data_IF_458021518249
#
_entry.id   IF_458021518249
#
_cell.length_a   1.000
_cell.length_b   1.000
_cell.length_c   1.000
_cell.angle_alpha   90.00
_cell.angle_beta   90.00
_cell.angle_gamma   90.00
#
_symmetry.space_group_name_H-M   'P 1'
#
loop_
_entity.id
_entity.type
_entity.pdbx_description
1 polymer ?
#
# COMPACT_ATOMS: atom_id res chain seq x y z
N UNK A 1 -0.15 3.17 -15.04
CA UNK A 1 -1.14 3.30 -14.37
C UNK A 1 -1.67 4.75 -14.03
N UNK A 2 -2.60 5.18 -14.23
CA UNK A 2 -3.25 6.45 -14.34
C UNK A 2 -4.20 6.75 -13.70
N UNK A 3 -4.32 6.61 -12.50
CA UNK A 3 -5.53 6.58 -11.86
C UNK A 3 -6.03 8.33 -11.49
N UNK A 4 -7.26 8.17 -11.83
CA UNK A 4 -7.99 9.46 -12.14
C UNK A 4 -8.36 9.93 -10.67
N UNK A 5 -7.81 11.67 -10.46
CA UNK A 5 -8.47 11.41 -9.08
C UNK A 5 -9.84 11.61 -9.03
N UNK A 6 -9.97 11.73 -7.15
CA UNK A 6 -11.76 11.97 -6.90
C UNK A 6 -12.26 13.48 -7.07
N UNK A 7 -13.59 13.72 -8.28
CA UNK A 7 -13.86 15.12 -7.87
C UNK A 7 -14.90 15.28 -7.13
N UNK A 8 -14.42 15.94 -6.08
CA UNK A 8 -15.61 16.44 -5.34
C UNK A 8 -16.22 17.84 -5.49
N UNK A 9 -17.18 18.11 -5.99
CA UNK A 9 -17.91 19.61 -6.46
C UNK A 9 -18.76 20.35 -5.40
N UNK A 10 -18.03 21.42 -4.86
CA UNK A 10 -18.95 22.36 -3.68
C UNK A 10 -19.79 22.96 -4.41
N UNK A 11 -20.79 23.01 -4.46
CA UNK A 11 -22.02 24.13 -4.97
C UNK A 11 -22.90 24.77 -4.04
N UNK A 12 -23.80 25.42 -4.42
CA UNK A 12 -24.81 26.62 -3.74
C UNK A 12 -25.02 27.48 -4.03
N UNK A 13 -25.82 28.37 -3.35
CA UNK A 13 -25.76 29.91 -3.76
C UNK A 13 -25.02 30.83 -3.03
N UNK A 14 -24.88 31.82 -3.40
CA UNK A 14 -23.62 33.28 -2.92
C UNK A 14 -24.15 33.38 -1.50
N UNK A 15 -23.01 33.18 -1.07
CA UNK A 15 -22.84 33.98 0.99
C UNK A 15 -23.18 32.17 1.78
N UNK A 16 -23.53 31.29 1.07
CA UNK A 16 -23.62 29.89 1.66
C UNK A 16 -22.40 29.16 2.49
N UNK A 17 -21.41 30.22 2.72
CA UNK A 17 -20.38 29.60 3.46
C UNK A 17 -19.26 28.35 2.99
N UNK A 18 -19.39 27.98 1.49
CA UNK A 18 -18.70 27.18 1.05
C UNK A 18 -17.43 27.19 0.79
N UNK A 19 -16.47 28.23 1.00
CA UNK A 19 -15.03 28.45 1.63
C UNK A 19 -14.72 28.28 2.96
N UNK A 20 -15.85 28.61 3.88
CA UNK A 20 -15.68 28.29 5.58
C UNK A 20 -16.25 26.55 5.07
N UNK A 21 -17.03 26.24 4.59
CA UNK A 21 -17.11 24.65 4.70
C UNK A 21 -15.81 23.75 3.78
N UNK A 22 -15.46 24.13 2.98
CA UNK A 22 -13.85 23.35 3.20
C UNK A 22 -12.48 23.99 3.87
N UNK A 23 -12.88 25.36 4.83
CA UNK A 23 -11.91 25.62 5.69
C UNK A 23 -11.94 24.14 6.66
N UNK A 24 -13.47 24.47 7.20
CA UNK A 24 -13.54 23.35 8.09
C UNK A 24 -13.04 21.31 7.69
N UNK A 25 -13.34 21.48 6.63
CA UNK A 25 -12.77 20.27 6.44
C UNK A 25 -11.23 20.21 6.36
N UNK A 26 -10.53 20.72 6.20
CA UNK A 26 -9.00 21.10 6.28
C UNK A 26 -8.77 20.85 7.99
N UNK A 27 -9.82 21.81 8.76
CA UNK A 27 -9.13 22.05 10.00
C UNK A 27 -9.64 20.40 10.91
N UNK A 28 -10.47 20.09 10.19
CA UNK A 28 -11.01 19.20 11.15
C UNK A 28 -10.50 17.49 10.33
N UNK A 29 -9.08 17.97 9.96
CA UNK A 29 -8.17 17.19 9.32
C UNK A 29 -8.79 16.02 8.45
N UNK A 30 -10.08 16.30 7.99
CA UNK A 30 -10.82 15.42 6.60
C UNK A 30 -9.53 15.82 5.25
N UNK A 31 -9.32 16.78 5.23
CA UNK A 31 -8.08 16.81 3.85
C UNK A 31 -7.30 16.81 4.40
N UNK A 32 -5.88 16.35 4.32
CA UNK A 32 -4.76 15.92 4.62
C UNK A 32 -3.48 16.57 3.76
N UNK A 33 -3.10 17.50 3.44
CA UNK A 33 -2.31 18.13 2.67
C UNK A 33 -2.97 18.99 1.22
N UNK A 34 -3.50 19.99 1.71
CA UNK A 34 -4.34 20.76 0.57
C UNK A 34 -3.32 21.45 0.14
N UNK A 35 -3.94 21.57 -1.14
CA UNK A 35 -3.41 22.23 -2.13
C UNK A 35 -4.07 23.11 -2.87
N UNK A 36 -3.57 24.14 -3.80
CA UNK A 36 -4.33 24.99 -5.00
C UNK A 36 -4.72 26.39 -3.54
N UNK A 37 -5.99 26.88 -3.98
CA UNK A 37 -6.10 28.36 -3.46
C UNK A 37 -7.62 28.42 -2.75
N UNK A 38 -7.83 29.26 -2.10
CA UNK A 38 -9.04 29.55 -1.56
C UNK A 38 -9.29 31.10 -2.09
N UNK A 39 -10.50 31.61 -1.69
CA UNK A 39 -10.86 33.23 -2.19
C UNK A 39 -11.87 33.56 -1.05
N UNK A 40 -11.20 34.08 0.16
CA UNK A 40 -12.28 34.25 1.18
C UNK A 40 -12.30 35.88 0.26
N UNK A 41 -13.91 36.28 1.21
CA UNK A 41 -13.82 37.68 0.77
C UNK A 41 -13.69 38.21 1.83
N UNK A 42 -13.41 39.45 1.79
CA UNK A 42 -12.44 40.81 2.71
C UNK A 42 -13.86 41.66 3.23
N UNK A 43 -14.79 41.95 2.23
CA UNK A 43 -16.07 42.51 2.61
C UNK A 43 -17.22 42.42 1.95
N UNK A 44 -18.20 41.67 2.82
CA UNK A 44 -19.33 41.67 1.73
C UNK A 44 -20.54 42.18 2.50
N UNK A 45 -21.18 42.72 1.60
CA UNK A 45 -22.33 43.53 2.26
C UNK A 45 -23.74 42.39 1.74
N UNK A 46 -24.55 42.03 2.92
CA UNK A 46 -25.81 41.28 3.22
C UNK A 46 -26.02 40.64 2.07
N UNK A 47 -26.48 41.19 0.98
CA UNK A 47 -27.11 41.27 -0.37
C UNK A 47 -26.50 40.86 -1.04
N UNK A 48 -24.89 40.72 -1.24
CA UNK A 48 -24.30 41.38 -2.58
C UNK A 48 -22.69 40.25 -2.71
N UNK A 49 -22.26 40.42 -4.01
CA UNK A 49 -20.42 40.13 -4.21
C UNK A 49 -19.76 40.46 -3.40
N UNK A 50 -18.37 40.19 -2.75
CA UNK A 50 -17.41 40.70 -2.15
C UNK A 50 -16.89 42.26 -3.22
N UNK A 51 -16.66 43.43 -2.91
CA UNK A 51 -15.94 44.34 -3.71
C UNK A 51 -14.79 44.05 -3.99
N UNK A 52 -13.96 43.09 -3.14
CA UNK A 52 -12.55 42.44 -3.28
C UNK A 52 -12.84 40.96 -3.00
N UNK A 53 -11.67 40.24 -3.57
CA UNK A 53 -11.44 38.69 -3.68
C UNK A 53 -10.10 38.52 -3.03
N UNK A 54 -9.26 38.04 -2.34
CA UNK A 54 -8.00 37.88 -1.89
C UNK A 54 -7.45 35.87 -2.57
N UNK A 55 -6.90 36.38 -3.23
CA UNK A 55 -6.75 34.81 -3.30
C UNK A 55 -5.31 34.03 -2.06
N UNK A 56 -6.08 33.00 -1.59
CA UNK A 56 -4.69 32.62 0.16
C UNK A 56 -4.19 31.12 -0.65
N UNK A 57 -3.54 30.52 -1.16
CA UNK A 57 -3.08 29.94 -1.54
C UNK A 57 -2.44 28.80 -0.57
N UNK A 58 -2.26 27.45 -0.58
CA UNK A 58 -2.06 26.62 0.41
C UNK A 58 -0.42 26.82 0.03
N UNK A 59 -0.23 26.18 1.02
CA UNK A 59 1.44 25.95 1.62
C UNK A 59 2.36 26.70 0.61
N UNK A 60 1.80 28.54 0.12
CA UNK A 60 2.60 29.01 -0.65
C UNK A 60 2.48 30.26 0.02
N UNK A 61 3.53 31.04 -0.61
CA UNK A 61 3.62 32.64 -0.10
C UNK A 61 3.35 33.71 -1.25
N UNK A 62 2.25 33.69 -1.79
CA UNK A 62 1.91 34.62 -2.98
C UNK A 62 0.37 34.84 -2.60
N UNK A 63 0.20 34.99 -1.76
CA UNK A 63 -1.20 35.61 -1.10
C UNK A 63 -1.73 37.20 -1.81
N UNK A 64 -2.65 37.60 -1.94
CA UNK A 64 -2.96 39.47 -2.93
C UNK A 64 -4.10 39.15 -3.36
N UNK A 65 -4.46 40.68 -3.16
CA UNK A 65 -5.45 40.70 -3.93
C UNK A 65 -5.84 40.12 -5.63
N UNK A 66 -6.82 39.33 -5.73
CA UNK A 66 -7.12 38.68 -7.48
C UNK A 66 -8.03 39.23 -7.92
N UNK A 67 -8.94 40.01 -7.27
CA UNK A 67 -10.09 40.39 -8.40
C UNK A 67 -10.89 41.96 -7.09
N UNK A 68 -10.69 42.90 -7.73
CA UNK A 68 -11.66 44.04 -7.30
C UNK A 68 -12.26 44.32 -8.39
N UNK A 69 -13.62 44.91 -7.80
CA UNK A 69 -14.92 45.50 -8.42
C UNK A 69 -15.00 47.17 -8.34
N UNK A 70 -14.89 47.27 -9.16
CA UNK A 70 -15.01 48.90 -9.34
C UNK A 70 -15.83 49.65 -9.92
N UNK A 71 -16.94 48.51 -10.81
CA UNK A 71 -17.95 48.70 -11.45
C UNK A 71 -17.75 47.75 -12.83
N UNK A 72 -16.39 47.35 -12.81
CA UNK A 72 -16.04 46.49 -13.71
C UNK A 72 -15.24 45.23 -12.92
N UNK A 73 -14.81 44.28 -13.31
CA UNK A 73 -14.11 43.12 -12.44
C UNK A 73 -12.90 43.07 -13.49
N UNK A 74 -11.89 44.23 -12.37
CA UNK A 74 -10.57 43.76 -13.02
C UNK A 74 -9.54 42.92 -11.73
N UNK A 75 -8.98 41.93 -12.43
CA UNK A 75 -8.18 40.50 -12.22
C UNK A 75 -7.23 40.57 -12.28
N UNK A 76 -5.89 40.55 -11.26
CA UNK A 76 -4.17 40.56 -10.71
C UNK A 76 -3.82 39.31 -12.13
N UNK A 77 -3.23 39.34 -13.30
CA UNK A 77 -3.24 38.30 -13.87
C UNK A 77 -1.20 37.84 -13.45
N UNK A 78 -0.68 38.73 -12.61
CA UNK A 78 0.40 38.61 -12.11
C UNK A 78 0.89 37.67 -11.16
N UNK A 79 -0.63 37.82 -10.02
CA UNK A 79 -0.90 37.12 -9.04
C UNK A 79 -1.20 35.36 -9.35
N UNK A 80 -2.04 35.04 -10.47
CA UNK A 80 -2.10 34.15 -11.28
C UNK A 80 -0.80 33.19 -11.90
N UNK A 81 0.31 33.69 -12.61
CA UNK A 81 0.40 33.53 -13.36
C UNK A 81 2.13 32.94 -12.15
N UNK A 82 2.06 33.60 -10.82
CA UNK A 82 2.63 33.19 -9.76
C UNK A 82 1.91 32.12 -9.01
N UNK A 83 1.06 32.41 -9.02
CA UNK A 83 0.49 30.77 -8.35
C UNK A 83 0.14 29.60 -9.04
N UNK A 84 0.34 29.78 -10.56
CA UNK A 84 0.35 28.40 -11.22
C UNK A 84 1.49 28.28 -11.39
N UNK A 85 2.84 28.62 -11.42
CA UNK A 85 3.67 28.44 -11.49
C UNK A 85 4.62 27.07 -9.59
N UNK A 86 4.04 27.57 -9.14
CA UNK A 86 3.82 27.19 -8.10
C UNK A 86 3.32 26.38 -7.25
N UNK A 87 2.07 25.79 -8.24
CA UNK A 87 1.03 24.86 -8.64
C UNK A 87 1.29 23.28 -9.48
N UNK A 88 2.27 24.34 -10.47
CA UNK A 88 2.57 23.50 -11.56
C UNK A 88 4.06 22.24 -11.27
N UNK A 89 4.51 22.35 -9.96
CA UNK A 89 5.36 21.83 -8.98
C UNK A 89 4.95 20.37 -8.23
N UNK A 90 5.22 19.35 -8.95
CA UNK A 90 4.47 17.87 -8.94
C UNK A 90 4.27 17.87 -7.34
N UNK A 91 3.61 17.70 -6.38
CA UNK A 91 3.50 17.27 -5.49
C UNK A 91 2.37 15.63 -5.22
N UNK A 92 3.41 14.97 -4.65
CA UNK A 92 2.57 13.32 -4.89
C UNK A 92 1.48 13.30 -3.40
N UNK A 93 0.34 13.24 -3.63
CA UNK A 93 -0.51 12.62 -2.53
C UNK A 93 -1.19 14.09 -2.08
N UNK A 94 -1.46 15.19 -2.89
CA UNK A 94 -2.31 16.29 -2.39
C UNK A 94 -3.20 16.29 -3.14
N UNK A 95 -4.47 16.94 -2.44
CA UNK A 95 -5.81 17.08 -2.79
C UNK A 95 -5.92 18.61 -2.95
N UNK A 96 -5.96 19.08 -4.72
CA UNK A 96 -6.09 20.06 -5.29
C UNK A 96 -7.96 21.13 -4.74
N UNK A 97 -7.75 21.81 -4.38
CA UNK A 97 -8.70 22.99 -3.71
C UNK A 97 -8.77 23.82 -4.94
N UNK A 98 -9.74 24.41 -5.12
CA UNK A 98 -9.93 25.37 -6.36
C UNK A 98 -11.26 25.87 -5.87
N UNK A 99 -11.03 27.06 -5.24
CA UNK A 99 -12.25 28.20 -4.80
C UNK A 99 -13.22 28.96 -6.12
N UNK A 100 -14.35 29.04 -6.18
CA UNK A 100 -15.13 30.33 -6.48
C UNK A 100 -14.85 30.19 -8.28
N UNK A 101 -14.90 28.82 -8.46
CA UNK A 101 -14.71 28.50 -10.15
C UNK A 101 -16.40 28.89 -10.67
N UNK A 102 -16.12 29.68 -11.61
CA UNK A 102 -17.25 30.83 -12.73
C UNK A 102 -17.03 30.72 -13.54
N UNK A 103 -17.69 32.01 -14.12
CA UNK A 103 -17.40 32.64 -15.88
C UNK A 103 -16.11 32.61 -16.69
N UNK A 104 -15.16 32.81 -15.80
CA UNK A 104 -13.64 33.19 -16.47
C UNK A 104 -13.36 31.29 -16.57
N UNK A 105 -13.28 30.86 -15.71
CA UNK A 105 -13.05 29.38 -16.26
C UNK A 105 -13.27 29.19 -17.16
N UNK A 106 -15.20 28.73 -16.88
CA UNK A 106 -15.87 28.43 -18.32
C UNK A 106 -15.29 29.12 -19.72
N UNK A 107 -14.88 30.29 -19.45
CA UNK A 107 -14.57 31.31 -20.71
C UNK A 107 -13.00 31.14 -20.97
N UNK A 108 -12.33 30.21 -20.36
CA UNK A 108 -10.90 29.84 -20.68
C UNK A 108 -10.34 30.87 -20.36
N UNK A 109 -10.57 31.38 -19.01
CA UNK A 109 -9.46 32.71 -18.84
C UNK A 109 -9.58 32.32 -17.14
N UNK A 110 -8.94 32.99 -16.25
CA UNK A 110 -8.28 32.40 -14.93
C UNK A 110 -8.11 31.77 -14.62
N UNK A 111 -7.96 30.45 -13.86
CA UNK A 111 -7.07 29.15 -13.73
C UNK A 111 -8.09 27.97 -14.40
N UNK A 112 -8.21 28.43 -15.53
CA UNK A 112 -8.96 27.13 -16.51
C UNK A 112 -8.36 26.60 -17.05
N UNK A 113 -6.49 26.38 -16.89
CA UNK A 113 -5.35 26.18 -17.47
C UNK A 113 -5.36 24.62 -16.61
N UNK A 114 -5.35 25.26 -14.76
CA UNK A 114 -5.21 24.05 -14.22
C UNK A 114 -5.98 22.99 -14.51
N UNK A 115 -7.32 23.63 -14.93
CA UNK A 115 -8.56 22.29 -15.25
C UNK A 115 -7.90 21.76 -16.24
N UNK A 116 -7.97 22.26 -17.85
CA UNK A 116 -7.60 21.55 -18.37
C UNK A 116 -6.07 20.38 -18.63
N UNK A 117 -5.68 20.45 -17.68
CA UNK A 117 -4.04 20.04 -17.34
C UNK A 117 -4.44 19.02 -16.18
N UNK A 118 -5.54 19.10 -15.77
CA UNK A 118 -5.40 17.85 -14.42
C UNK A 118 -5.60 16.50 -15.00
N UNK A 119 -5.81 16.30 -16.13
CA UNK A 119 -5.94 14.82 -16.00
C UNK A 119 -4.09 13.65 -16.23
N UNK A 120 -3.33 15.20 -16.26
CA UNK A 120 -1.66 14.83 -16.37
C UNK A 120 -1.60 14.78 -15.01
N UNK A 121 -2.31 15.81 -13.91
CA UNK A 121 -1.86 15.81 -12.59
C UNK A 121 -1.70 15.11 -11.72
N UNK A 122 -0.47 15.31 -10.65
CA UNK A 122 -0.44 13.94 -9.73
C UNK A 122 -1.43 14.37 -8.27
N UNK A 123 -2.50 14.96 -8.50
CA UNK A 123 -3.08 15.11 -7.19
C UNK A 123 -3.78 13.96 -7.03
N UNK A 124 -4.14 13.28 -5.66
CA UNK A 124 -5.08 12.46 -5.56
C UNK A 124 -6.32 12.25 -5.59
N UNK A 125 -7.25 13.55 -4.88
CA UNK A 125 -8.58 14.18 -5.57
C UNK A 125 -8.44 15.85 -5.88
N UNK A 126 -9.42 16.37 -6.05
CA UNK A 126 -9.87 17.50 -6.14
C UNK A 126 -11.34 17.88 -5.65
N UNK A 127 -11.20 19.13 -4.79
CA UNK A 127 -12.16 19.58 -4.53
C UNK A 127 -12.31 20.69 -5.15
N UNK A 128 -13.64 20.31 -5.69
CA UNK A 128 -14.01 22.56 -6.40
C UNK A 128 -15.18 23.09 -6.25
N UNK A 129 -15.10 24.02 -6.08
CA UNK A 129 -15.82 24.64 -5.50
C UNK A 129 -16.55 25.84 -6.73
N UNK A 130 -17.32 25.47 -6.85
CA UNK A 130 -18.11 25.67 -8.64
C UNK A 130 -19.82 26.53 -8.50
N UNK A 131 -19.87 27.91 -8.83
CA UNK A 131 -20.60 28.47 -8.82
C UNK A 131 -22.08 27.38 -9.19
N UNK A 132 -23.14 27.85 -8.31
CA UNK A 132 -24.19 27.04 -9.22
C UNK A 132 -24.57 26.88 -10.12
N UNK A 133 -24.96 28.42 -10.66
CA UNK A 133 -25.14 28.36 -12.17
C UNK A 133 -24.66 27.96 -13.29
N UNK A 134 -23.14 28.03 -13.35
CA UNK A 134 -22.13 27.79 -13.50
C UNK A 134 -21.74 26.05 -13.72
N UNK A 135 -22.85 24.96 -13.15
CA UNK A 135 -22.17 23.86 -12.60
C UNK A 135 -22.22 22.80 -13.90
N UNK A 136 -23.11 22.84 -15.20
CA UNK A 136 -23.31 22.40 -15.92
C UNK A 136 -22.36 22.48 -17.31
N UNK A 137 -22.03 23.69 -17.44
CA UNK A 137 -21.13 24.52 -18.43
C UNK A 137 -19.43 24.03 -18.02
N UNK A 138 -19.40 23.88 -16.63
CA UNK A 138 -18.50 23.41 -16.33
C UNK A 138 -17.56 21.68 -16.81
N UNK A 139 -19.20 20.94 -16.03
CA UNK A 139 -19.07 19.81 -16.41
C UNK A 139 -18.71 19.51 -17.85
N UNK A 140 -19.80 20.12 -18.68
CA UNK A 140 -19.53 20.02 -20.04
C UNK A 140 -18.22 20.40 -20.79
N UNK A 141 -17.88 21.42 -20.26
CA UNK A 141 -16.35 21.65 -21.03
C UNK A 141 -15.26 21.33 -20.82
N UNK A 142 -14.93 21.45 -19.35
CA UNK A 142 -13.75 20.26 -19.06
C UNK A 142 -13.90 18.63 -18.71
N UNK A 143 -14.99 18.02 -19.23
CA UNK A 143 -14.94 16.72 -18.83
C UNK A 143 -14.94 16.04 -17.63
N UNK A 144 -15.41 17.29 -16.47
CA UNK A 144 -15.01 16.21 -15.28
C UNK A 144 -16.39 16.27 -14.59
N UNK A 145 -16.53 14.42 -14.60
CA UNK A 145 -17.69 13.63 -14.09
C UNK A 145 -17.33 14.09 -12.88
N UNK A 146 -17.97 14.49 -11.47
CA UNK A 146 -17.85 14.41 -10.66
C UNK A 146 -18.03 13.20 -9.69
N UNK A 147 -17.45 12.76 -8.61
CA UNK A 147 -17.33 11.34 -7.73
C UNK A 147 -18.92 11.58 -6.75
N UNK A 148 -18.54 12.94 -6.25
CA UNK A 148 -19.49 13.47 -5.19
C UNK A 148 -19.98 14.86 -5.71
N UNK A 149 -20.95 15.34 -5.76
CA UNK A 149 -21.60 16.66 -5.32
C UNK A 149 -22.32 17.03 -4.00
N UNK A 150 -21.77 18.15 -3.28
CA UNK A 150 -22.46 18.79 -2.41
C UNK A 150 -22.99 20.14 -2.56
N UNK A 151 -24.47 20.55 -2.39
CA UNK A 151 -25.06 21.57 -2.74
C UNK A 151 -25.47 22.21 -1.35
N UNK A 152 -24.83 23.19 -0.88
CA UNK A 152 -24.88 23.29 0.37
C UNK A 152 -26.01 24.32 0.74
N UNK A 153 -26.90 24.89 -0.55
CA UNK A 153 -28.27 25.26 -0.27
C UNK A 153 -29.28 23.85 -0.07
N UNK A 154 -29.21 22.53 0.01
CA UNK A 154 -29.86 21.55 -0.07
C UNK A 154 -29.47 20.42 1.01
N UNK A 155 -28.00 20.80 1.38
CA UNK A 155 -27.31 19.70 2.42
C UNK A 155 -26.88 20.51 3.45
N UNK A 156 -27.23 20.09 4.77
CA UNK A 156 -26.58 20.18 5.75
C UNK A 156 -24.71 20.36 6.03
N UNK A 157 -24.09 21.36 5.85
CA UNK A 157 -22.73 21.35 6.19
C UNK A 157 -22.22 19.71 7.06
N UNK A 158 -22.69 19.49 7.70
CA UNK A 158 -21.98 18.33 9.04
C UNK A 158 -22.18 16.95 8.28
N UNK A 159 -23.79 16.81 7.40
CA UNK A 159 -23.71 15.57 6.34
C UNK A 159 -22.68 15.91 5.59
N UNK A 160 -22.75 17.23 4.83
CA UNK A 160 -21.78 17.55 3.49
C UNK A 160 -20.15 16.99 4.13
N UNK A 161 -20.03 17.36 5.13
CA UNK A 161 -18.56 17.06 5.52
C UNK A 161 -18.45 15.36 5.81
N UNK A 162 -19.16 14.67 6.30
CA UNK A 162 -19.51 13.08 6.21
C UNK A 162 -19.14 12.78 5.29
N UNK A 163 -20.06 12.90 3.93
CA UNK A 163 -19.98 12.58 2.49
C UNK A 163 -18.59 12.81 2.16
N UNK A 164 -18.28 13.92 2.24
CA UNK A 164 -16.55 14.19 1.46
C UNK A 164 -16.02 13.12 2.28
N UNK A 165 -15.55 13.04 3.67
CA UNK A 165 -15.22 12.36 4.19
C UNK A 165 -14.73 10.69 3.94
N UNK A 166 -16.70 10.14 3.51
CA UNK A 166 -16.58 8.98 2.85
C UNK A 166 -16.40 8.61 0.96
N UNK A 167 -16.48 9.95 0.71
CA UNK A 167 -16.14 10.03 -0.97
C UNK A 167 -14.46 9.28 -0.61
N UNK A 168 -13.63 10.16 0.03
CA UNK A 168 -12.29 10.12 0.28
C UNK A 168 -11.51 8.91 0.75
N UNK A 169 -12.62 8.20 1.83
CA UNK A 169 -12.31 6.99 2.29
C UNK A 169 -12.12 5.89 1.53
N UNK A 170 -13.25 5.89 0.66
CA UNK A 170 -13.55 4.87 -0.23
C UNK A 170 -12.74 4.86 -1.28
N UNK A 171 -12.49 6.15 -2.00
CA UNK A 171 -11.45 5.77 -3.24
C UNK A 171 -9.99 5.56 -2.98
N UNK A 172 -9.68 5.82 -1.30
CA UNK A 172 -8.12 5.51 -1.12
C UNK A 172 -8.15 3.83 -0.52
N UNK A 173 -9.31 3.17 -0.22
CA UNK A 173 -9.45 1.94 0.30
C UNK A 173 -9.44 1.07 -1.37
N UNK A 174 -10.51 1.47 -2.17
CA UNK A 174 -10.12 1.37 -3.61
C UNK A 174 -9.05 1.56 -4.43
N UNK A 175 -8.11 2.60 -4.10
CA UNK A 175 -6.61 2.44 -4.84
C UNK A 175 -5.88 0.78 -3.80
N UNK A 176 -5.97 1.16 -2.25
CA UNK A 176 -5.23 -0.54 -1.11
C UNK A 176 -5.67 -1.35 -2.11
N UNK A 177 -7.08 -1.68 -2.43
CA UNK A 177 -7.44 -2.93 -2.78
C UNK A 177 -6.83 -3.12 -4.56
N UNK A 178 -6.61 -1.82 -5.24
CA UNK A 178 -6.06 -1.93 -6.66
C UNK A 178 -4.60 -2.81 -6.53
N UNK A 179 -3.59 -1.69 -5.67
CA UNK A 179 -2.36 -2.39 -5.36
C UNK A 179 -2.22 -3.64 -4.49
N UNK A 180 -3.36 -4.13 -3.63
CA UNK A 180 -2.94 -5.69 -3.15
C UNK A 180 -3.67 -6.53 -4.48
N UNK A 181 -4.21 -6.26 -5.32
CA UNK A 181 -4.63 -6.74 -6.63
C UNK A 181 -3.18 -7.13 -7.73
N UNK A 182 -2.48 -5.95 -7.72
CA UNK A 182 -1.37 -5.99 -8.33
C UNK A 182 -0.27 -6.99 -7.25
N UNK A 183 0.17 -6.76 -6.14
CA UNK A 183 1.05 -7.48 -5.02
C UNK A 183 0.62 -8.64 -5.00
N UNK A 184 -0.78 -9.37 -5.48
CA UNK A 184 -1.20 -10.50 -5.61
C UNK A 184 -0.69 -11.41 -6.67
N UNK A 185 -0.96 -10.44 -7.67
CA UNK A 185 -0.75 -11.39 -9.16
C UNK A 185 0.68 -11.45 -9.28
N UNK A 186 1.61 -10.41 -8.78
CA UNK A 186 3.15 -10.16 -8.88
C UNK A 186 3.35 -11.23 -7.98
N UNK A 187 3.25 -11.68 -6.71
CA UNK A 187 3.77 -12.71 -5.69
C UNK A 187 3.41 -14.54 -5.83
N UNK A 188 1.62 -14.39 -6.56
CA UNK A 188 1.48 -15.40 -7.18
C UNK A 188 2.04 -16.02 -8.43
N UNK A 189 2.01 -15.16 -9.57
CA UNK A 189 2.80 -15.46 -11.00
C UNK A 189 3.86 -15.31 -10.88
N UNK A 190 5.08 -14.40 -10.22
CA UNK A 190 6.05 -14.73 -10.50
C UNK A 190 6.56 -15.84 -8.97
N UNK A 191 5.78 -16.09 -8.09
CA UNK A 191 5.95 -17.03 -6.89
C UNK A 191 6.22 -18.62 -8.02
N UNK A 192 4.83 -18.94 -8.87
CA UNK A 192 5.14 -20.08 -9.85
C UNK A 192 5.89 -20.21 -10.48
N UNK A 193 6.36 -19.05 -11.12
CA UNK A 193 7.65 -19.34 -12.40
C UNK A 193 8.90 -19.71 -11.82
N UNK A 194 9.00 -18.96 -10.80
CA UNK A 194 10.34 -18.92 -9.34
C UNK A 194 10.18 -20.94 -9.07
N UNK A 195 8.44 -20.97 -8.96
CA UNK A 195 9.14 -22.34 -8.27
C UNK A 195 8.95 -23.41 -9.72
N UNK A 196 8.61 -23.30 -10.50
CA UNK A 196 8.57 -23.94 -12.06
C UNK A 196 9.98 -24.05 -12.41
N UNK A 197 10.96 -23.12 -12.16
CA UNK A 197 12.30 -23.12 -12.73
C UNK A 197 13.15 -23.32 -11.53
N UNK A 198 12.71 -23.94 -10.11
CA UNK A 198 13.83 -23.89 -9.19
C UNK A 198 14.76 -23.39 -8.78
N UNK A 199 14.37 -21.62 -8.72
CA UNK A 199 15.22 -20.99 -8.39
C UNK A 199 15.51 -20.82 -6.94
N UNK A 200 17.01 -21.24 -6.74
CA UNK A 200 17.49 -20.75 -5.48
C UNK A 200 17.49 -19.46 -4.29
N UNK A 201 17.32 -19.00 -3.30
CA UNK A 201 16.84 -18.13 -3.01
C UNK A 201 15.34 -17.45 -3.16
N UNK A 202 14.59 -17.83 -4.33
CA UNK A 202 13.59 -17.35 -4.49
C UNK A 202 12.21 -16.90 -3.19
N UNK A 203 12.56 -16.97 -2.00
CA UNK A 203 12.11 -16.84 -1.07
C UNK A 203 12.62 -14.96 -0.24
N UNK A 204 13.72 -14.87 -0.58
CA UNK A 204 14.67 -13.49 -0.60
C UNK A 204 14.16 -12.63 -1.78
N UNK A 205 14.65 -13.28 -2.79
CA UNK A 205 13.93 -12.50 -4.19
C UNK A 205 12.92 -11.83 -4.22
N UNK A 206 11.32 -12.69 -3.86
CA UNK A 206 10.23 -12.66 -3.52
C UNK A 206 9.99 -11.80 -2.32
N UNK A 207 10.59 -11.55 -1.07
CA UNK A 207 10.67 -11.02 0.11
C UNK A 207 10.71 -9.60 -0.39
N UNK A 208 12.08 -8.94 -1.34
CA UNK A 208 12.85 -7.60 -1.54
C UNK A 208 11.53 -6.90 -2.62
N UNK A 209 11.44 -7.71 -3.70
CA UNK A 209 10.09 -7.31 -4.51
C UNK A 209 8.95 -6.49 -3.77
N UNK A 210 8.43 -7.62 -2.89
CA UNK A 210 7.05 -6.98 -1.94
C UNK A 210 7.92 -5.84 -1.42
N UNK A 211 9.16 -5.79 -0.72
CA UNK A 211 9.15 -4.24 -0.60
C UNK A 211 9.17 -3.32 -1.11
N UNK A 212 10.53 -3.67 -2.10
CA UNK A 212 9.72 -2.32 -3.41
C UNK A 212 8.48 -2.25 -3.85
N UNK A 213 7.70 -3.31 -4.12
CA UNK A 213 6.41 -2.84 -4.07
C UNK A 213 5.26 -1.67 -3.31
N UNK A 214 5.63 -2.11 -2.14
CA UNK A 214 5.46 -1.27 -1.01
C UNK A 214 5.98 -0.29 -0.91
N UNK A 215 7.10 -0.40 -1.06
CA UNK A 215 7.55 1.74 -1.27
C UNK A 215 7.26 2.41 -2.30
N UNK A 216 6.57 1.75 -3.56
CA UNK A 216 6.31 1.82 -4.55
C UNK A 216 4.96 2.94 -4.70
N UNK A 217 3.78 1.86 -3.93
CA UNK A 217 2.95 2.02 -3.35
C UNK A 217 2.76 3.15 -2.28
N UNK A 218 3.41 2.97 -0.81
CA UNK A 218 3.42 3.83 -0.52
C UNK A 218 3.83 5.65 -1.05
N UNK A 219 4.42 5.92 -1.93
CA UNK A 219 4.54 7.19 -2.53
C UNK A 219 3.82 7.68 -3.28
N UNK A 220 2.49 6.88 -3.67
CA UNK A 220 1.28 6.93 -3.68
C UNK A 220 0.16 7.39 -2.74
N UNK A 221 0.49 6.55 -1.73
CA UNK A 221 -0.69 6.50 -0.97
C UNK A 221 -0.23 7.04 0.61
N UNK A 222 0.69 8.32 0.35
CA UNK A 222 1.41 8.62 1.60
C UNK A 222 2.18 7.96 2.66
N UNK A 223 2.32 7.03 2.94
CA UNK A 223 2.61 5.75 3.53
C UNK A 223 1.15 5.08 4.14
N UNK A 224 -0.06 5.81 3.91
CA UNK A 224 -0.86 5.02 4.51
C UNK A 224 -1.84 4.04 3.30
N UNK A 225 -2.03 2.51 4.79
CA UNK A 225 -2.66 1.27 4.38
C UNK A 225 -1.75 0.23 4.14
N UNK A 226 -0.28 0.47 3.89
CA UNK A 226 0.64 -0.39 3.91
C UNK A 226 0.49 -1.94 4.09
N UNK A 227 0.31 -1.85 5.66
CA UNK A 227 -0.59 -2.90 6.64
C UNK A 227 -1.37 -3.91 5.57
N UNK A 228 -2.56 -2.76 5.30
CA UNK A 228 -3.67 -3.33 4.81
C UNK A 228 -3.40 -3.95 3.24
N UNK A 229 -2.69 -3.41 2.63
CA UNK A 229 -1.98 -3.97 1.33
C UNK A 229 -1.32 -5.65 1.29
N UNK A 230 -0.25 -5.43 2.20
CA UNK A 230 0.49 -6.69 2.75
C UNK A 230 -0.51 -8.34 3.06
N UNK A 231 -1.87 -7.65 4.12
CA UNK A 231 -2.56 -8.60 4.18
C UNK A 231 -3.59 -9.45 3.48
N UNK A 232 -4.21 -8.23 2.70
CA UNK A 232 -5.10 -8.47 1.34
C UNK A 232 -4.38 -9.48 0.84
N UNK A 233 -3.02 -8.83 0.04
CA UNK A 233 -2.29 -10.25 -0.50
C UNK A 233 -2.00 -11.08 -0.46
N UNK A 234 -1.32 -11.12 1.34
CA UNK A 234 -1.97 -12.58 2.05
C UNK A 234 -3.02 -13.56 1.70
N UNK A 235 -4.05 -13.22 2.22
CA UNK A 235 -5.37 -13.45 1.83
C UNK A 235 -5.66 -13.95 0.32
N UNK A 236 -5.31 -13.03 -0.73
CA UNK A 236 -5.66 -13.38 -1.97
C UNK A 236 -4.61 -14.47 -2.64
N UNK A 237 -3.60 -14.99 -1.61
CA UNK A 237 -2.35 -16.18 -1.77
C UNK A 237 -3.41 -17.63 -1.82
N UNK A 238 -4.53 -17.06 -1.18
CA UNK A 238 -5.23 -18.29 -0.38
C UNK A 238 -5.74 -19.13 -1.94
N UNK A 239 -6.44 -17.97 -3.31
CA UNK A 239 -6.46 -18.08 -4.00
C UNK A 239 -5.72 -19.05 -5.36
N UNK A 240 -3.98 -19.19 -5.20
CA UNK A 240 -3.27 -19.40 -5.96
C UNK A 240 -3.61 -21.06 -5.62
N UNK A 241 -2.88 -21.92 -6.75
CA UNK A 241 -3.42 -23.56 -6.68
C UNK A 241 -2.39 -23.97 -5.97
N UNK A 242 -1.73 -23.91 -5.22
CA UNK A 242 -0.66 -24.58 -4.53
C UNK A 242 -1.21 -25.09 -3.24
N UNK A 243 -0.61 -26.60 -2.99
CA UNK A 243 -1.81 -27.11 -2.21
C UNK A 243 -1.64 -26.98 -0.52
N UNK A 244 -0.66 -25.67 -0.17
CA UNK A 244 -1.29 -25.08 1.10
C UNK A 244 -0.47 -23.88 1.38
N UNK A 245 -1.72 -22.67 1.34
CA UNK A 245 -1.29 -21.64 1.17
C UNK A 245 -0.68 -20.83 2.22
N UNK A 246 -1.01 -21.24 3.18
CA UNK A 246 -1.11 -20.74 4.64
C UNK A 246 0.40 -19.82 5.39
N UNK A 247 1.55 -21.21 5.21
CA UNK A 247 2.89 -21.18 5.44
C UNK A 247 3.21 -19.03 4.28
N UNK A 248 2.96 -19.82 3.21
CA UNK A 248 3.00 -18.17 2.29
C UNK A 248 2.19 -17.06 2.77
N UNK A 249 1.54 -17.55 2.92
CA UNK A 249 0.42 -16.20 3.30
C UNK A 249 1.43 -15.42 4.34
N UNK A 250 1.64 -16.13 5.95
CA UNK A 250 2.05 -15.95 6.92
C UNK A 250 3.22 -14.86 6.83
N UNK A 251 3.97 -15.66 6.16
CA UNK A 251 5.13 -14.43 5.78
C UNK A 251 5.06 -13.24 4.81
N UNK A 252 4.35 -13.65 3.85
CA UNK A 252 3.69 -12.63 3.39
C UNK A 252 3.24 -11.46 3.68
N UNK A 253 2.32 -11.45 4.56
CA UNK A 253 1.36 -10.68 6.08
C UNK A 253 2.68 -10.16 7.02
N UNK A 254 3.42 -10.92 7.47
CA UNK A 254 4.76 -10.58 8.41
C UNK A 254 5.58 -9.67 7.73
N UNK A 255 6.03 -10.26 6.41
CA UNK A 255 7.15 -9.09 5.65
C UNK A 255 6.81 -8.15 5.72
N UNK A 256 5.59 -7.65 5.19
CA UNK A 256 4.64 -6.43 4.98
C UNK A 256 4.48 -5.81 5.97
N UNK A 257 4.03 -6.63 7.45
CA UNK A 257 3.35 -6.08 8.75
C UNK A 257 4.95 -5.32 9.00
N UNK A 258 6.11 -5.95 9.41
CA UNK A 258 7.39 -5.45 9.52
C UNK A 258 7.86 -4.42 9.03
N UNK A 259 7.52 -4.24 7.71
CA UNK A 259 8.29 -3.16 6.85
C UNK A 259 7.26 -1.75 7.16
N UNK A 260 6.46 -2.24 7.36
CA UNK A 260 4.87 -1.18 7.47
C UNK A 260 4.86 -0.61 8.75
N UNK A 261 5.82 -1.33 9.99
CA UNK A 261 5.38 -0.54 11.16
C UNK A 261 6.30 0.44 11.59
N UNK A 262 7.71 0.94 11.29
CA UNK A 262 8.26 2.13 11.56
C UNK A 262 7.70 3.26 10.68
N UNK A 263 7.12 2.89 9.26
CA UNK A 263 6.12 4.12 8.92
C UNK A 263 5.27 4.00 9.35
N UNK A 264 4.17 3.46 9.66
CA UNK A 264 3.48 3.90 11.10
C UNK A 264 3.58 4.80 12.31
N UNK A 265 4.99 4.54 12.47
CA UNK A 265 5.17 5.04 14.10
C UNK A 265 5.93 6.24 13.63
N UNK A 266 6.30 6.33 12.50
CA UNK A 266 7.45 7.73 12.40
C UNK A 266 6.82 8.32 10.96
N UNK A 267 6.17 7.85 9.88
CA UNK A 267 5.61 8.48 9.13
C UNK A 267 5.84 8.04 7.73
N UNK A 268 5.56 8.63 6.82
CA UNK A 268 5.95 8.14 5.52
C UNK A 268 7.28 9.38 5.00
N UNK A 269 8.53 8.70 5.53
CA UNK A 269 9.49 9.74 5.36
C UNK A 269 10.93 8.53 4.82
N UNK A 270 12.15 8.77 3.98
CA UNK A 270 12.93 8.00 3.80
C UNK A 270 13.18 6.94 4.80
N UNK A 271 13.82 7.80 5.99
CA UNK A 271 14.69 7.09 7.37
C UNK A 271 13.22 5.75 7.72
N UNK A 272 12.04 5.93 7.63
CA UNK A 272 11.09 4.87 8.29
C UNK A 272 10.77 3.98 6.97
N UNK A 273 11.31 4.28 6.29
CA UNK A 273 11.46 3.28 5.13
C UNK A 273 12.85 2.40 5.10
N UNK A 274 13.75 3.10 5.21
CA UNK A 274 15.65 2.74 5.22
C UNK A 274 15.03 1.84 6.04
N UNK A 275 14.80 2.16 7.37
CA UNK A 275 14.75 0.97 9.03
C UNK A 275 13.78 0.15 9.03
N UNK A 276 12.16 -0.01 7.93
CA UNK A 276 11.46 -1.18 7.97
C UNK A 276 12.44 -2.06 6.75
N UNK A 277 12.79 -1.71 6.14
CA UNK A 277 13.44 -1.99 5.22
C UNK A 277 14.71 -3.29 5.80
N UNK A 278 15.38 -2.85 6.71
CA UNK A 278 16.26 -3.03 7.44
C UNK A 278 15.67 -4.57 8.24
N UNK A 279 14.95 -3.69 8.89
CA UNK A 279 13.94 -4.47 10.12
C UNK A 279 13.19 -6.15 9.32
N UNK A 280 12.79 -5.82 7.93
CA UNK A 280 12.32 -7.00 6.82
C UNK A 280 13.71 -7.73 6.84
N UNK A 281 14.80 -7.44 6.28
CA UNK A 281 16.11 -8.00 6.00
C UNK A 281 16.22 -9.21 7.53
N UNK A 282 16.17 -8.33 8.84
CA UNK A 282 17.16 -9.13 9.85
C UNK A 282 15.85 -10.12 10.62
N UNK A 283 14.47 -9.49 10.35
CA UNK A 283 13.15 -10.68 10.94
C UNK A 283 13.23 -11.46 9.94
N UNK A 284 13.70 -11.86 8.71
CA UNK A 284 13.01 -13.20 7.42
C UNK A 284 14.69 -14.29 8.38
N UNK A 285 15.53 -13.29 8.18
CA UNK A 285 16.77 -14.38 8.83
C UNK A 285 15.91 -14.57 10.47
N UNK A 286 15.89 -13.96 11.64
CA UNK A 286 15.13 -14.11 12.72
C UNK A 286 14.25 -15.33 12.58
N UNK A 287 13.45 -15.29 11.69
CA UNK A 287 12.52 -16.39 11.81
C UNK A 287 12.86 -17.57 11.34
N UNK A 288 13.93 -17.56 10.18
CA UNK A 288 14.29 -18.64 9.87
C UNK A 288 15.15 -19.57 10.80
N UNK A 289 15.93 -18.72 11.60
CA UNK A 289 16.84 -19.62 12.78
C UNK A 289 15.76 -19.71 13.66
N UNK A 290 14.53 -19.29 14.03
CA UNK A 290 13.37 -19.59 14.88
C UNK A 290 12.92 -20.75 14.62
N UNK A 291 12.45 -21.37 13.14
CA UNK A 291 11.84 -22.40 12.54
C UNK A 291 13.29 -23.37 12.76
N UNK A 292 14.26 -23.21 13.00
CA UNK A 292 14.79 -24.58 12.37
C UNK A 292 15.72 -24.70 14.28
N UNK A 293 15.69 -23.79 15.04
CA UNK A 293 15.80 -24.05 16.62
C UNK A 293 14.54 -24.57 17.31
N UNK A 294 13.51 -24.24 16.53
CA UNK A 294 12.24 -25.05 16.76
C UNK A 294 12.14 -25.96 16.41
N UNK A 295 12.44 -26.85 15.13
CA UNK A 295 12.27 -27.92 14.89
C UNK A 295 13.88 -29.01 15.15
N UNK A 296 14.86 -28.35 15.36
CA UNK A 296 16.17 -29.40 15.80
C UNK A 296 16.73 -29.31 17.04
N UNK A 297 16.29 -28.02 17.99
CA UNK A 297 16.93 -27.83 18.97
C UNK A 297 17.89 -27.10 19.54
N UNK A 298 18.84 -27.08 20.26
CA UNK A 298 19.70 -26.30 20.54
C UNK A 298 21.16 -27.01 19.50
N UNK A 299 21.00 -28.32 19.37
CA UNK A 299 21.80 -28.94 18.74
C UNK A 299 22.19 -28.00 17.28
N UNK A 300 20.88 -27.39 16.28
CA UNK A 300 21.43 -27.12 15.52
C UNK A 300 22.09 -25.60 15.74
N UNK A 301 22.25 -24.94 16.46
CA UNK A 301 22.85 -23.91 16.70
C UNK A 301 24.49 -24.13 17.38
N UNK A 302 24.61 -25.09 18.01
CA UNK A 302 25.69 -26.12 18.16
C UNK A 302 26.21 -26.75 17.08
N UNK A 303 25.73 -27.26 15.68
CA UNK A 303 26.09 -27.61 14.46
C UNK A 303 26.96 -26.24 13.89
N UNK A 304 25.94 -25.57 13.80
CA UNK A 304 26.25 -24.01 13.09
C UNK A 304 27.23 -23.27 13.86
N UNK A 305 27.55 -23.99 14.57
CA UNK A 305 28.49 -22.77 15.52
C UNK A 305 30.10 -23.30 14.92
N UNK A 306 29.96 -24.92 15.40
CA UNK A 306 31.04 -25.47 15.04
C UNK A 306 31.48 -25.33 13.59
N UNK A 307 30.42 -25.74 12.57
CA UNK A 307 30.60 -24.92 11.24
C UNK A 307 31.38 -23.39 11.13
N UNK A 308 30.57 -22.30 11.99
CA UNK A 308 31.16 -21.15 11.96
C UNK A 308 32.69 -20.95 12.38
N UNK A 309 33.30 -21.54 13.10
CA UNK A 309 33.99 -22.26 13.66
C UNK A 309 35.14 -22.02 12.58
N UNK A 310 34.91 -23.35 11.98
CA UNK A 310 35.54 -24.07 10.79
C UNK A 310 36.23 -22.81 9.49
N UNK A 311 34.69 -22.18 9.47
CA UNK A 311 34.40 -21.03 8.28
C UNK A 311 35.98 -20.38 8.45
N UNK A 312 35.79 -19.63 9.83
CA UNK A 312 36.33 -18.62 10.30
C UNK A 312 37.87 -18.80 10.62
N UNK A 313 37.88 -19.82 10.98
CA UNK A 313 39.43 -20.42 11.25
C UNK A 313 39.87 -20.57 9.92
N UNK A 314 39.29 -20.71 8.97
CA UNK A 314 40.02 -21.03 7.29
C UNK A 314 40.30 -19.59 6.99
N UNK A 315 39.57 -18.75 7.31
CA UNK A 315 39.85 -17.09 6.84
C UNK A 315 40.59 -16.45 7.68
N UNK A 316 41.35 -17.35 8.68
CA UNK A 316 42.09 -16.97 9.75
C UNK A 316 41.37 -16.05 11.00
N UNK A 317 40.02 -16.16 10.74
CA UNK A 317 39.11 -15.12 12.05
C UNK A 317 38.63 -16.09 12.91
N UNK A 318 38.37 -15.17 14.07
CA UNK A 318 37.90 -16.40 15.27
C UNK A 318 36.76 -15.45 15.49
N UNK A 319 35.62 -15.23 15.11
CA UNK A 319 34.39 -14.90 14.97
C UNK A 319 33.46 -16.53 15.92
N UNK A 320 32.72 -15.66 16.68
CA UNK A 320 32.11 -16.42 17.11
C UNK A 320 30.77 -16.65 16.62
N UNK A 321 29.43 -17.43 16.41
CA UNK A 321 28.15 -17.53 16.33
C UNK A 321 27.54 -16.35 15.85
N UNK A 322 27.58 -15.85 17.17
CA UNK A 322 26.69 -14.62 17.18
C UNK A 322 26.78 -13.27 16.32
N UNK A 323 28.17 -13.47 15.97
CA UNK A 323 28.61 -11.97 15.30
C UNK A 323 28.60 -12.91 13.62
N UNK A 324 28.85 -14.48 13.41
CA UNK A 324 28.16 -14.37 12.05
C UNK A 324 26.92 -14.10 11.63
N UNK A 325 26.06 -14.60 12.77
CA UNK A 325 24.49 -13.99 12.89
C UNK A 325 24.36 -12.89 12.34
N UNK A 326 25.03 -12.03 13.01
CA UNK A 326 25.02 -10.21 13.44
C UNK A 326 25.58 -9.98 11.61
N UNK A 327 26.95 -10.26 11.11
CA UNK A 327 27.31 -9.97 9.77
C UNK A 327 26.27 -10.39 8.57
N UNK A 328 26.06 -11.23 8.92
CA UNK A 328 24.43 -12.12 7.84
C UNK A 328 23.43 -11.41 7.61
N UNK A 329 22.77 -10.85 9.04
CA UNK A 329 21.91 -10.00 9.14
C UNK A 329 21.91 -8.35 8.96
N UNK A 330 23.22 -8.28 9.26
CA UNK A 330 23.67 -6.42 8.91
C UNK A 330 23.80 -6.33 7.57
N UNK A 331 24.44 -7.19 6.41
CA UNK A 331 24.79 -7.50 5.04
C UNK A 331 23.39 -7.79 4.10
N UNK A 332 22.39 -8.47 4.83
CA UNK A 332 21.45 -8.55 4.43
C UNK A 332 20.36 -7.18 4.79
N UNK A 333 20.18 -7.00 5.61
CA UNK A 333 19.80 -5.20 5.90
C UNK A 333 20.12 -4.11 5.00
N UNK A 334 21.57 -4.17 4.97
CA UNK A 334 22.37 -3.27 4.21
C UNK A 334 21.62 -3.40 2.42
N UNK A 335 21.72 -4.49 2.13
CA UNK A 335 21.14 -5.13 0.56
C UNK A 335 19.53 -4.60 0.68
N UNK A 336 18.91 -5.13 1.45
CA UNK A 336 17.54 -4.48 1.32
C UNK A 336 17.38 -2.64 1.58
N UNK A 337 18.33 -2.46 2.30
CA UNK A 337 18.49 -0.44 2.26
C UNK A 337 18.66 -0.13 1.28
N UNK A 338 19.71 -0.66 0.29
CA UNK A 338 19.79 -0.28 -0.99
C UNK A 338 18.77 -0.38 -2.16
N UNK A 339 18.15 -1.28 -2.13
CA UNK A 339 17.13 -1.75 -2.83
C UNK A 339 15.81 -0.70 -2.40
N UNK A 340 15.37 -0.57 -1.23
CA UNK A 340 14.82 0.57 -0.40
C UNK A 340 14.97 2.17 -1.18
N UNK A 341 16.33 2.71 -0.87
CA UNK A 341 16.83 3.53 -1.20
C UNK A 341 16.69 3.85 -2.66
N UNK A 342 16.88 3.27 -3.63
CA UNK A 342 17.21 3.40 -5.38
C UNK A 342 15.41 3.43 -5.77
N UNK A 343 14.40 2.58 -4.72
CA UNK A 343 12.72 2.15 -4.86
C UNK A 343 12.15 3.81 -4.39
N UNK A 344 12.89 4.31 -3.66
CA UNK A 344 12.58 5.66 -2.85
C UNK A 344 13.00 6.31 -3.57
N UNK A 345 13.96 6.83 -4.64
CA UNK A 345 14.07 7.62 -5.59
C UNK A 345 13.05 7.43 -7.05
N UNK A 346 11.95 6.58 -7.04
CA UNK A 346 11.24 6.58 -8.09
C UNK A 346 11.73 5.92 -9.21
N UNK A 347 13.06 5.52 -9.33
CA UNK A 347 13.61 4.61 -10.67
C UNK A 347 12.48 3.21 -11.14
N UNK A 348 12.34 2.71 -10.19
CA UNK A 348 11.31 1.70 -10.79
C UNK A 348 9.66 1.97 -11.25
N UNK A 349 9.19 3.16 -10.54
CA UNK A 349 8.09 3.34 -10.84
C UNK A 349 7.77 3.96 -12.20
N UNK A 350 8.66 4.84 -13.13
CA UNK A 350 8.94 5.03 -14.22
C UNK A 350 8.71 4.31 -15.37
N UNK A 351 9.16 2.87 -15.17
CA UNK A 351 9.47 1.24 -15.48
C UNK A 351 7.93 1.06 -16.06
N UNK A 352 7.17 0.71 -14.29
CA UNK A 352 6.03 0.17 -14.13
C UNK A 352 4.84 0.67 -14.78
N UNK A 353 4.95 2.18 -15.11
CA UNK A 353 3.75 2.65 -15.36
C UNK A 353 3.84 3.03 -16.71
N UNK A 354 4.82 1.95 -17.88
CA UNK A 354 4.85 2.05 -19.38
C UNK A 354 3.80 0.90 -19.52
N UNK A 355 4.10 -0.54 -18.69
CA UNK A 355 2.86 -1.85 -18.97
C UNK A 355 1.81 -1.67 -19.32
N UNK A 356 1.46 -2.49 -20.49
CA UNK A 356 0.22 -2.41 -21.41
C UNK A 356 -0.49 -3.51 -20.23
N UNK A 357 -1.70 -2.92 -20.09
CA UNK A 357 -2.35 -3.91 -18.86
C UNK A 357 -3.44 -5.10 -19.87
N UNK A 358 -2.76 -6.20 -20.06
CA UNK A 358 -3.20 -7.50 -20.67
C UNK A 358 -4.04 -8.01 -19.44
N UNK A 359 -4.92 -7.85 -19.63
CA UNK A 359 -5.65 -9.17 -18.47
C UNK A 359 -5.20 -10.58 -18.75
N UNK A 360 -4.58 -10.74 -17.92
CA UNK A 360 -4.76 -12.42 -17.68
C UNK A 360 -5.62 -13.46 -17.71
N UNK A 361 -5.59 -14.55 -18.26
CA UNK A 361 -6.77 -15.73 -18.04
C UNK A 361 -6.27 -15.97 -16.75
N UNK A 362 -7.15 -15.99 -15.79
CA UNK A 362 -7.17 -16.79 -14.48
C UNK A 362 -7.68 -18.15 -15.00
N UNK A 363 -6.89 -19.67 -14.64
CA UNK A 363 -7.41 -20.60 -14.62
C UNK A 363 -8.45 -20.78 -13.71
N UNK A 364 -9.44 -21.55 -14.11
CA UNK A 364 -10.59 -21.90 -12.77
C UNK A 364 -10.37 -22.29 -11.32
N UNK A 365 -10.73 -21.80 -10.42
CA UNK A 365 -10.25 -22.13 -9.28
C UNK A 365 -10.58 -23.30 -8.71
N UNK A 366 -9.96 -24.40 -8.24
CA UNK A 366 -10.53 -25.83 -7.78
C UNK A 366 -11.55 -25.70 -6.82
N UNK A 367 -12.00 -26.57 -6.74
CA UNK A 367 -13.37 -26.59 -5.44
C UNK A 367 -12.61 -27.01 -4.42
N UNK A 368 -12.63 -26.77 -3.56
CA UNK A 368 -12.05 -27.20 -2.11
C UNK A 368 -13.15 -28.04 -1.20
N UNK A 369 -12.88 -29.17 -1.83
CA UNK A 369 -13.52 -29.90 -0.64
C UNK A 369 -13.48 -29.89 0.54
N UNK A 370 -14.41 -30.01 1.89
CA UNK A 370 -14.27 -29.76 3.06
C UNK A 370 -13.66 -30.44 3.91
N UNK A 371 -12.14 -30.19 4.40
CA UNK A 371 -11.74 -31.00 5.07
C UNK A 371 -11.43 -31.62 6.36
N UNK A 372 -11.67 -33.07 6.91
CA UNK A 372 -11.48 -33.20 7.92
C UNK A 372 -10.29 -33.44 8.77
N UNK A 373 -10.13 -33.53 10.32
CA UNK A 373 -9.24 -33.47 10.61
C UNK A 373 -7.74 -34.86 10.00
N UNK A 374 -8.63 -35.84 10.09
CA UNK A 374 -7.40 -37.03 9.42
C UNK A 374 -6.94 -36.62 7.96
N UNK A 375 -7.64 -36.21 6.98
CA UNK A 375 -7.47 -35.97 6.11
C UNK A 375 -6.53 -34.24 5.91
N UNK A 376 -6.23 -33.62 6.90
CA UNK A 376 -5.55 -32.64 7.75
C UNK A 376 -4.11 -33.34 7.72
N UNK A 377 -4.05 -34.10 8.91
CA UNK A 377 -3.15 -35.08 9.25
C UNK A 377 -2.64 -35.98 7.84
N UNK A 378 -3.22 -36.46 7.59
CA UNK A 378 -3.03 -37.17 5.99
C UNK A 378 -1.86 -36.43 5.41
N UNK A 379 -2.79 -35.11 4.88
CA UNK A 379 -1.85 -34.39 3.78
C UNK A 379 -0.36 -33.49 4.54
N UNK A 380 -0.63 -33.29 5.28
CA UNK A 380 0.68 -33.05 6.14
C UNK A 380 1.81 -34.44 6.31
N UNK A 381 1.38 -35.49 5.99
CA UNK A 381 1.97 -36.74 6.46
C UNK A 381 2.70 -36.88 5.21
N UNK A 382 1.61 -36.76 4.27
CA UNK A 382 2.43 -36.79 2.64
C UNK A 382 3.21 -35.38 1.79
N UNK A 383 2.95 -34.27 2.71
CA UNK A 383 4.08 -33.41 2.70
C UNK A 383 5.42 -33.27 3.00
N UNK A 384 5.31 -34.27 3.87
CA UNK A 384 6.86 -34.59 4.68
C UNK A 384 7.44 -35.23 3.55
N UNK A 385 7.16 -36.13 2.74
CA UNK A 385 7.27 -37.47 1.78
C UNK A 385 7.70 -36.94 0.63
N UNK A 386 7.58 -35.26 0.30
CA UNK A 386 8.05 -34.98 -1.15
C UNK A 386 9.50 -34.78 -1.37
N UNK A 387 9.75 -34.68 -2.15
CA UNK A 387 11.39 -34.94 -2.86
C UNK A 387 11.98 -33.52 -2.27
N UNK A 388 11.65 -32.69 -2.38
CA UNK A 388 12.41 -30.93 -2.61
C UNK A 388 12.10 -30.94 -0.73
N UNK A 389 11.51 -31.41 -0.16
CA UNK A 389 11.15 -31.31 1.45
C UNK A 389 12.06 -32.14 2.51
N UNK A 390 11.82 -33.77 1.81
CA UNK A 390 12.79 -34.55 1.90
C UNK A 390 14.47 -34.49 2.09
N UNK A 391 15.15 -34.05 1.12
CA UNK A 391 16.36 -33.00 0.60
C UNK A 391 16.50 -32.02 1.35
N UNK A 392 15.87 -30.90 1.78
CA UNK A 392 16.20 -30.22 2.62
C UNK A 392 16.31 -30.32 4.17
N UNK A 393 15.38 -31.36 4.46
CA UNK A 393 15.29 -31.89 6.03
C UNK A 393 16.44 -32.37 6.24
N UNK A 394 16.97 -34.38 5.14
CA UNK A 394 18.26 -34.69 5.23
C UNK A 394 19.56 -33.64 4.83
N UNK A 395 19.65 -32.99 4.36
CA UNK A 395 20.48 -31.69 4.53
C UNK A 395 20.81 -30.91 5.82
N UNK A 396 19.94 -30.30 6.07
CA UNK A 396 20.07 -30.23 7.51
C UNK A 396 20.20 -30.95 8.81
N UNK A 397 19.64 -32.26 8.57
CA UNK A 397 20.14 -33.51 9.65
C UNK A 397 21.33 -33.92 9.19
N UNK A 398 21.92 -33.85 7.95
CA UNK A 398 23.71 -34.02 7.75
C UNK A 398 24.26 -33.18 8.07
N UNK A 399 23.88 -31.68 8.08
CA UNK A 399 24.83 -30.62 9.44
C UNK A 399 24.80 -31.27 10.34
N UNK A 400 23.25 -31.32 10.95
CA UNK A 400 23.66 -31.72 12.78
C UNK A 400 24.41 -32.92 12.67
N UNK A 401 24.65 -34.13 11.84
CA UNK A 401 25.57 -34.96 12.01
C UNK A 401 26.80 -34.75 12.13
N UNK A 402 27.15 -34.35 10.91
CA UNK A 402 28.90 -33.86 10.92
C UNK A 402 29.23 -32.39 11.66
N UNK A 403 27.94 -31.92 12.53
CA UNK A 403 28.21 -30.79 13.08
C UNK A 403 28.17 -30.81 14.10
N UNK A 404 26.97 -31.59 14.98
CA UNK A 404 26.10 -31.50 15.78
C UNK A 404 26.81 -31.87 17.35
N UNK A 405 27.76 -32.86 17.00
CA UNK A 405 27.95 -33.94 18.17
C UNK A 405 26.90 -34.92 18.97
N UNK A 406 27.69 -36.10 19.58
CA UNK A 406 27.04 -37.40 20.32
C UNK A 406 25.70 -37.58 19.63
N UNK A 407 26.42 -38.97 18.56
CA UNK A 407 25.54 -39.95 18.29
C UNK A 407 23.96 -40.21 19.10
N UNK A 408 24.37 -39.94 20.43
CA UNK A 408 22.85 -40.88 21.09
C UNK A 408 21.67 -40.09 21.08
N UNK A 409 21.60 -38.81 20.58
CA UNK A 409 20.38 -38.01 20.71
C UNK A 409 20.03 -37.89 19.71
N UNK A 410 20.22 -38.68 18.44
CA UNK A 410 20.17 -38.21 17.36
C UNK A 410 18.66 -38.93 16.81
N UNK A 411 18.35 -39.86 17.42
CA UNK A 411 16.85 -40.38 17.29
C UNK A 411 16.03 -39.19 17.89
N UNK A 412 16.51 -39.05 18.95
CA UNK A 412 15.46 -37.96 19.73
C UNK A 412 15.08 -36.49 18.66
N UNK A 413 16.16 -35.89 17.95
CA UNK A 413 16.11 -34.84 17.27
C UNK A 413 15.19 -34.97 15.99
N UNK A 414 15.84 -36.41 15.25
CA UNK A 414 14.87 -36.24 14.27
C UNK A 414 13.09 -36.91 14.56
N UNK A 415 13.18 -37.11 15.59
CA UNK A 415 11.30 -37.54 15.89
C UNK A 415 10.80 -36.09 16.45
N UNK A 416 11.85 -35.30 17.19
CA UNK A 416 11.25 -34.01 17.45
C UNK A 416 10.77 -33.15 15.99
N UNK A 417 12.11 -33.45 14.97
CA UNK A 417 11.96 -32.29 14.31
C UNK A 417 10.33 -33.07 13.28
N UNK A 418 10.69 -34.32 13.06
CA UNK A 418 8.94 -34.98 12.50
C UNK A 418 7.79 -34.65 13.17
N UNK A 419 7.73 -34.81 14.66
CA UNK A 419 6.32 -34.15 15.06
C UNK A 419 6.15 -32.48 14.90
N UNK A 420 7.36 -31.81 15.59
CA UNK A 420 7.10 -30.26 15.26
C UNK A 420 6.32 -30.12 13.13
N UNK A 421 6.91 -30.56 12.74
CA UNK A 421 6.82 -30.60 10.97
C UNK A 421 5.42 -30.60 10.76
N UNK A 422 5.08 -31.95 11.13
CA UNK A 422 3.72 -32.35 10.70
C UNK A 422 2.62 -31.73 11.74
N UNK A 423 2.93 -30.91 13.22
CA UNK A 423 2.00 -30.26 13.70
C UNK A 423 1.73 -28.88 13.25
N UNK A 424 3.25 -28.18 13.15
CA UNK A 424 3.16 -26.77 11.93
C UNK A 424 2.25 -27.22 10.96
N UNK A 425 2.23 -28.37 10.10
CA UNK A 425 1.38 -28.50 8.79
C UNK A 425 0.07 -28.70 9.20
N UNK A 426 -0.51 -29.25 10.47
CA UNK A 426 -1.91 -29.98 10.95
C UNK A 426 -2.50 -28.61 10.75
N UNK A 427 -1.84 -27.94 11.82
CA UNK A 427 -2.15 -26.50 12.32
C UNK A 427 -2.44 -25.48 11.28
N UNK A 428 -1.47 -25.53 10.48
CA UNK A 428 -1.85 -24.53 9.24
C UNK A 428 -3.04 -24.97 8.12
N UNK A 429 -3.35 -26.25 8.06
CA UNK A 429 -3.95 -26.91 7.08
C UNK A 429 -5.78 -26.70 8.04
N UNK A 430 -5.72 -26.29 9.06
CA UNK A 430 -6.94 -25.92 10.19
C UNK A 430 -7.29 -24.17 9.81
N UNK A 431 -6.85 -23.31 9.65
CA UNK A 431 -6.86 -22.21 9.61
C UNK A 431 -7.86 -22.05 8.45
N UNK A 432 -9.15 -21.68 8.51
CA UNK A 432 -10.32 -21.34 7.29
C UNK A 432 -10.33 -20.03 7.23
N UNK A 433 -9.49 -19.39 6.26
CA UNK A 433 -9.41 -18.42 5.85
C UNK A 433 -10.56 -17.47 5.45
N UNK A 434 -11.70 -17.87 4.63
CA UNK A 434 -12.91 -17.46 4.05
C UNK A 434 -13.83 -17.68 5.48
N UNK A 435 -13.87 -18.13 6.24
CA UNK A 435 -14.23 -17.52 8.11
C UNK A 435 -14.06 -16.55 8.47
N UNK A 436 -12.60 -16.43 8.36
CA UNK A 436 -11.55 -15.46 8.83
C UNK A 436 -12.38 -14.24 8.42
N UNK A 437 -12.09 -14.06 7.05
CA UNK A 437 -12.32 -13.05 6.06
C UNK A 437 -14.41 -12.48 6.25
N UNK A 438 -15.03 -13.55 6.18
CA UNK A 438 -16.28 -12.66 6.70
C UNK A 438 -16.40 -12.58 8.10
N UNK A 439 -15.64 -12.83 8.98
CA UNK A 439 -15.74 -11.92 10.39
C UNK A 439 -15.11 -10.54 9.90
N UNK A 440 -14.44 -10.48 9.25
CA UNK A 440 -13.57 -9.01 8.91
C UNK A 440 -14.89 -8.16 8.19
N UNK A 441 -15.65 -9.18 7.16
CA UNK A 441 -16.30 -8.06 6.74
C UNK A 441 -17.89 -7.81 7.81
N UNK A 442 -18.46 -8.50 7.89
CA UNK A 442 -18.96 -8.29 9.43
C UNK A 442 -18.52 -7.31 9.88
N UNK A 443 -17.72 -7.03 10.56
CA UNK A 443 -17.12 -5.81 11.17
C UNK A 443 -17.90 -4.33 11.01
N UNK A 444 -17.73 -4.25 9.40
CA UNK A 444 -18.28 -2.99 8.25
C UNK A 444 -17.06 -2.18 8.70
N UNK A 445 -16.24 -2.03 9.76
CA UNK A 445 -16.01 -0.64 10.46
C UNK A 445 -14.60 -0.23 9.99
N UNK A 446 -13.84 -0.85 8.96
CA UNK A 446 -12.45 -0.84 8.47
C UNK A 446 -12.73 -0.43 7.00
N UNK A 447 -13.44 -0.83 6.17
CA UNK A 447 -13.63 -0.86 4.71
C UNK A 447 -12.80 -1.53 3.86
N UNK A 448 -12.39 -2.97 4.98
CA UNK A 448 -11.51 -4.35 4.07
C UNK A 448 -12.49 -4.89 3.12
N UNK A 449 -14.12 -5.04 3.25
CA UNK A 449 -14.74 -5.42 1.82
C UNK A 449 -14.10 -4.61 0.87
N UNK A 450 -14.58 -3.14 0.73
CA UNK A 450 -13.78 -2.48 -0.77
C UNK A 450 -13.08 -3.16 -1.29
N UNK A 451 -11.59 -2.37 -0.03
CA UNK A 451 -10.20 -3.07 -0.50
C UNK A 451 -10.18 -4.35 -1.39
N UNK A 452 -10.92 -5.52 -0.86
CA UNK A 452 -11.10 -6.93 -1.29
C UNK A 452 -11.83 -6.95 -2.41
N UNK A 453 -12.57 -6.22 -2.91
CA UNK A 453 -13.94 -5.95 -3.88
C UNK A 453 -12.44 -5.85 -5.13
N UNK A 454 -12.30 -4.50 -4.78
CA UNK A 454 -11.27 -3.83 -5.78
C UNK A 454 -10.11 -4.70 -5.87
N UNK A 455 -9.77 -5.34 -5.35
CA UNK A 455 -8.46 -6.73 -5.75
C UNK A 455 -8.93 -7.76 -6.71
N UNK A 456 -10.55 -8.17 -6.42
CA UNK A 456 -11.03 -9.25 -6.88
C UNK A 456 -11.24 -8.30 -8.27
N UNK A 457 -11.65 -7.79 -8.17
CA UNK A 457 -11.86 -7.25 -9.98
C UNK A 457 -10.35 -6.97 -10.68
N UNK A 458 -9.39 -6.38 -10.61
CA UNK A 458 -7.71 -6.63 -10.57
C UNK A 458 -7.38 -7.67 -10.99
N UNK A 459 -8.01 -8.84 -10.34
CA UNK A 459 -7.23 -10.15 -10.47
C UNK A 459 -8.54 -10.92 -11.65
N UNK A 460 -9.33 -10.08 -11.74
CA UNK A 460 -11.03 -10.47 -12.72
C UNK A 460 -11.78 -11.33 -12.26
N UNK A 461 -11.69 -11.59 -10.88
CA UNK A 461 -12.60 -12.83 -9.93
C UNK A 461 -13.89 -12.04 -10.12
N UNK A 462 -14.47 -12.07 -11.03
CA UNK A 462 -15.98 -11.39 -10.76
C UNK A 462 -17.33 -11.93 -9.61
N UNK A 463 -17.22 -11.36 -9.26
CA UNK A 463 -18.34 -11.76 -7.94
C UNK A 463 -19.52 -12.52 -8.97
N UNK A 464 -19.79 -13.87 -8.63
CA UNK A 464 -20.79 -14.65 -9.36
C UNK A 464 -21.88 -14.71 -7.57
N UNK A 465 -22.66 -13.62 -7.78
CA UNK A 465 -23.68 -13.83 -6.58
C UNK A 465 -23.78 -14.92 -6.31
#
# INVERSE_FOLDING_TARGET
MIFHPVYIIITGSVSRGKTTFVKNLIDEGVITKPRGFLFPATDRTEHGPASTYSLLPFNIKSSGIWATYDGTWSFNDDLRLRCLSELAVPSDGHTLIMDDIGPQECEGKGFSDILTGFETSYYENAILIVKKRKLNEFKQKFGIEPHLIIDLDETDPADGSRAVSEALSHHRLRRIGIFSGYSAITEIGLGSLLHLYRIPLKGQFLSTLQMIMLICYGKVLGGKGLFRISFITAILKVFSPMHNPIKPMFFIWLQGSIFALPIAIVGWNLFSVLMGAILLGGAITGISLLMNWLTFGQVWFDAFNNLSMKITAFFGMKLGLFAVILILTGFRGAVNAIFAFVSWRGVFLRRFSSLPGKKLPLTSTPHRTKTTWKTSLMGAFRQFFKPTFAIFWLLSLLVILLFGAKSTDMWFIVLRAFIITIAVFTIAGKINVTKLMSRFDKSGKHGLSTSIKASCDILGLKNKD
#
